data_IF_727264004344
#
_entry.id   IF_727264004344
#
_cell.length_a   1.000
_cell.length_b   1.000
_cell.length_c   1.000
_cell.angle_alpha   90.00
_cell.angle_beta   90.00
_cell.angle_gamma   90.00
#
_symmetry.space_group_name_H-M   'P 1'
#
loop_
_entity.id
_entity.type
_entity.pdbx_description
1 polymer ?
#
# COMPACT_ATOMS: atom_id res chain seq x y z
N UNK A 1 -10.23 12.52 17.97
CA UNK A 1 -10.99 12.77 16.69
C UNK A 1 -12.35 12.08 16.96
N UNK A 2 -13.68 12.72 16.06
CA UNK A 2 -14.80 12.13 16.46
C UNK A 2 -15.18 11.34 15.15
N UNK A 3 -16.32 10.21 15.28
CA UNK A 3 -16.35 9.09 14.31
C UNK A 3 -16.64 9.48 13.21
N UNK A 4 -17.51 10.40 12.71
CA UNK A 4 -17.61 10.78 11.75
C UNK A 4 -16.78 11.74 10.68
N UNK A 5 -15.60 12.37 11.39
CA UNK A 5 -14.16 12.89 10.86
C UNK A 5 -13.51 11.61 9.90
N UNK A 6 -13.74 10.61 10.99
CA UNK A 6 -12.86 9.03 10.78
C UNK A 6 -13.90 8.99 9.34
N UNK A 7 -15.10 9.20 9.10
CA UNK A 7 -16.03 8.16 8.36
C UNK A 7 -15.84 9.17 7.12
N UNK A 8 -15.60 10.49 7.25
CA UNK A 8 -15.57 11.66 6.07
C UNK A 8 -13.80 11.34 5.64
N UNK A 9 -12.75 11.38 6.23
CA UNK A 9 -11.53 10.89 5.77
C UNK A 9 -11.48 9.39 5.12
N UNK A 10 -12.18 8.26 5.96
CA UNK A 10 -12.12 7.23 5.01
C UNK A 10 -12.92 7.03 3.69
N UNK A 11 -13.61 8.02 3.71
CA UNK A 11 -14.37 7.82 2.14
C UNK A 11 -13.48 8.85 1.19
N UNK A 12 -12.61 9.58 2.17
CA UNK A 12 -11.77 10.06 1.00
C UNK A 12 -10.51 9.28 0.69
N UNK A 13 -10.68 8.68 1.67
CA UNK A 13 -9.45 7.85 1.08
C UNK A 13 -9.79 6.24 0.32
N UNK A 14 -11.06 6.21 0.19
CA UNK A 14 -11.77 5.10 -0.63
C UNK A 14 -11.47 5.60 -2.19
N UNK A 15 -12.35 7.03 -2.39
CA UNK A 15 -12.40 7.65 -3.52
C UNK A 15 -10.48 7.62 -4.37
N UNK A 16 -9.87 8.11 -3.71
CA UNK A 16 -8.66 8.37 -4.07
C UNK A 16 -8.25 7.33 -4.50
N UNK A 17 -8.24 6.15 -4.00
CA UNK A 17 -7.96 4.15 -4.22
C UNK A 17 -8.51 4.26 -5.28
N UNK A 18 -9.94 4.36 -5.58
CA UNK A 18 -10.80 4.10 -6.90
C UNK A 18 -10.32 4.86 -8.23
N UNK A 19 -9.63 6.05 -7.80
CA UNK A 19 -9.43 7.02 -8.74
C UNK A 19 -7.96 6.79 -9.17
N UNK A 20 -6.95 6.81 -8.47
CA UNK A 20 -5.79 6.82 -8.91
C UNK A 20 -5.16 4.93 -8.62
N UNK A 21 -6.03 3.91 -8.17
CA UNK A 21 -5.83 3.17 -7.96
C UNK A 21 -4.45 2.49 -6.90
N UNK A 22 -4.15 3.44 -6.15
CA UNK A 22 -3.21 3.32 -5.03
C UNK A 22 -3.88 3.73 -3.83
N UNK A 23 -3.11 3.25 -2.70
CA UNK A 23 -3.34 3.83 -1.21
C UNK A 23 -3.06 4.92 -0.63
N UNK A 24 -3.31 6.37 -0.79
CA UNK A 24 -3.20 7.53 -0.44
C UNK A 24 -2.39 7.91 1.15
N UNK A 25 -1.36 8.56 0.57
CA UNK A 25 -0.66 9.00 1.79
C UNK A 25 -0.70 10.65 1.99
N UNK A 26 -0.55 10.95 3.71
CA UNK A 26 -1.37 12.02 4.06
C UNK A 26 -0.57 13.22 3.19
N UNK A 27 0.55 12.92 2.10
CA UNK A 27 1.01 13.95 1.25
C UNK A 27 0.17 14.16 0.24
N UNK A 28 -0.42 13.17 0.05
CA UNK A 28 -1.73 13.36 -1.37
C UNK A 28 -2.94 13.70 -0.62
N UNK A 29 -3.10 13.61 0.31
CA UNK A 29 -4.13 14.31 1.27
C UNK A 29 -4.27 16.06 0.95
N UNK A 30 -3.22 16.50 1.51
CA UNK A 30 -2.70 17.83 1.68
C UNK A 30 -2.53 18.38 0.17
N UNK A 31 -2.17 17.48 -0.84
CA UNK A 31 -2.67 17.85 -2.44
C UNK A 31 -3.54 18.08 -2.72
N UNK A 32 -4.83 17.27 -1.98
CA UNK A 32 -5.93 17.03 -2.57
C UNK A 32 -6.80 18.40 -3.29
N UNK A 33 -7.23 18.36 -4.29
CA UNK A 33 -7.74 19.64 -5.20
C UNK A 33 -9.19 20.01 -4.15
N UNK A 34 -9.58 19.39 -3.47
CA UNK A 34 -11.19 19.95 -2.72
C UNK A 34 -10.51 20.37 -1.15
N UNK A 35 -10.01 19.03 -0.42
CA UNK A 35 -9.80 18.74 0.58
C UNK A 35 -8.18 19.13 1.19
N UNK A 36 -7.23 19.55 0.58
CA UNK A 36 -5.83 19.86 0.51
C UNK A 36 -6.00 21.10 1.67
N UNK A 37 -6.34 22.37 1.51
CA UNK A 37 -6.63 23.50 2.30
C UNK A 37 -6.87 22.84 3.92
N UNK A 38 -7.82 22.03 4.05
CA UNK A 38 -8.08 21.88 4.98
C UNK A 38 -6.79 20.73 5.53
N UNK A 39 -5.97 19.54 5.42
CA UNK A 39 -4.91 18.66 5.44
C UNK A 39 -4.13 20.01 5.83
N UNK A 40 -3.71 20.75 5.27
CA UNK A 40 -2.86 21.42 5.58
C UNK A 40 -2.69 22.20 6.54
N UNK A 41 -3.89 22.83 6.87
CA UNK A 41 -4.02 23.37 8.54
C UNK A 41 -3.84 22.45 9.58
N UNK A 42 -4.45 21.54 9.53
CA UNK A 42 -4.00 20.57 10.93
C UNK A 42 -3.13 20.76 11.60
N UNK A 43 -3.14 20.94 12.86
CA UNK A 43 -2.19 20.70 13.87
C UNK A 43 -1.24 19.54 13.76
N UNK A 44 -0.29 19.55 14.48
CA UNK A 44 0.70 18.21 14.38
C UNK A 44 0.03 17.23 14.84
N UNK A 45 -0.79 16.97 16.25
CA UNK A 45 -1.70 16.05 16.04
C UNK A 45 -2.70 15.81 15.74
N UNK A 46 -3.43 16.44 15.07
CA UNK A 46 -4.16 16.30 14.45
C UNK A 46 -4.08 15.39 12.94
N UNK A 47 -2.76 15.93 12.47
CA UNK A 47 -2.05 15.01 11.13
C UNK A 47 -1.76 13.89 11.64
N UNK A 48 -1.21 13.03 13.25
CA UNK A 48 -0.81 12.02 13.64
C UNK A 48 -2.37 11.64 13.50
N UNK A 49 -3.12 11.79 14.01
CA UNK A 49 -4.51 11.15 14.02
C UNK A 49 -5.30 10.51 12.57
N UNK A 50 -5.13 11.79 11.26
CA UNK A 50 -5.33 10.95 9.94
C UNK A 50 -4.41 10.27 9.51
N UNK A 51 -3.26 10.36 9.96
CA UNK A 51 -2.10 9.16 9.91
C UNK A 51 -2.68 7.62 9.90
N UNK A 52 -2.85 8.17 11.47
CA UNK A 52 -3.42 6.61 11.97
C UNK A 52 -4.52 6.48 11.27
N UNK A 53 -5.52 6.99 10.47
CA UNK A 53 -6.52 6.19 10.11
C UNK A 53 -6.11 5.90 8.67
N UNK A 54 -5.11 6.39 7.90
CA UNK A 54 -4.41 5.50 6.81
C UNK A 54 -4.33 4.53 7.05
N UNK A 55 -3.46 4.38 8.54
CA UNK A 55 -2.96 3.16 8.89
C UNK A 55 -3.74 2.20 9.11
N UNK A 56 -4.74 2.51 9.80
CA UNK A 56 -5.88 1.48 10.23
C UNK A 56 -6.46 1.22 8.64
N UNK A 57 -6.42 1.96 8.16
CA UNK A 57 -7.38 1.55 6.36
C UNK A 57 -6.18 0.47 5.45
N UNK A 58 -5.05 0.77 5.87
CA UNK A 58 -4.03 -0.30 5.57
C UNK A 58 -4.31 -1.63 5.84
N UNK A 59 -4.75 -1.30 7.21
CA UNK A 59 -4.85 -2.85 7.82
C UNK A 59 -5.56 -3.70 7.30
N UNK A 60 -6.89 -2.58 7.39
CA UNK A 60 -8.27 -2.97 6.83
C UNK A 60 -8.23 -3.63 5.21
N UNK A 61 -7.55 -3.14 4.80
CA UNK A 61 -7.14 -3.62 3.16
C UNK A 61 -6.83 -4.67 3.10
N UNK A 62 -5.67 -4.99 3.89
CA UNK A 62 -4.76 -6.54 4.31
C UNK A 62 -5.94 -7.62 4.52
N UNK A 63 -7.20 -6.89 4.94
CA UNK A 63 -7.35 -8.13 5.40
C UNK A 63 -8.53 -8.57 4.48
N UNK A 64 -9.16 -7.14 3.93
CA UNK A 64 -9.77 -7.56 2.49
C UNK A 64 -9.56 -8.08 0.87
N UNK A 65 -7.75 -8.25 0.70
CA UNK A 65 -7.46 -9.04 0.10
C UNK A 65 -7.15 -10.33 -0.16
N UNK A 66 -7.31 -10.66 1.53
CA UNK A 66 -7.10 -11.92 1.10
C UNK A 66 -8.04 -13.10 0.89
N UNK A 67 -9.15 -12.54 -0.13
CA UNK A 67 -9.99 -13.38 -0.81
C UNK A 67 -9.19 -14.08 -1.98
N UNK A 68 -8.00 -14.07 -2.55
CA UNK A 68 -7.21 -14.65 -3.30
C UNK A 68 -5.73 -14.98 -2.57
N UNK A 69 -4.99 -15.94 -3.62
CA UNK A 69 -4.03 -16.25 -2.82
C UNK A 69 -2.72 -15.44 -2.83
N UNK A 70 -2.73 -14.54 -3.61
CA UNK A 70 -1.98 -13.55 -3.75
C UNK A 70 -2.23 -12.68 -2.90
N UNK A 71 -3.24 -12.40 -3.08
CA UNK A 71 -3.54 -11.40 -1.46
C UNK A 71 -3.47 -11.91 0.02
N UNK A 72 -3.01 -13.65 0.26
CA UNK A 72 -3.17 -14.07 1.20
C UNK A 72 -1.71 -14.36 1.36
N UNK A 73 -0.36 -14.66 0.53
CA UNK A 73 0.90 -14.36 0.47
C UNK A 73 1.03 -12.70 1.02
N UNK A 74 0.59 -11.50 -0.03
CA UNK A 74 0.97 -10.30 -0.16
C UNK A 74 1.22 -10.03 1.48
N UNK A 75 -0.17 -10.60 2.11
CA UNK A 75 -0.84 -10.11 3.78
C UNK A 75 0.25 -10.68 4.67
N UNK A 76 0.87 -12.10 4.43
CA UNK A 76 1.96 -12.98 5.26
C UNK A 76 3.13 -11.95 5.10
N UNK A 77 2.97 -11.21 4.09
CA UNK A 77 4.98 -10.57 4.49
C UNK A 77 4.89 -9.32 5.07
N UNK A 78 3.10 -8.69 5.31
CA UNK A 78 2.92 -7.93 6.58
C UNK A 78 3.19 -8.43 8.07
N UNK A 79 2.44 -9.89 8.24
CA UNK A 79 2.69 -10.36 9.38
C UNK A 79 3.82 -11.07 9.86
N UNK A 80 5.03 -11.10 8.35
CA UNK A 80 6.43 -11.60 8.40
C UNK A 80 7.12 -10.92 8.80
N UNK A 81 7.25 -10.03 7.97
CA UNK A 81 8.06 -8.78 7.85
C UNK A 81 7.76 -7.29 8.06
N UNK A 82 7.19 -7.18 8.96
CA UNK A 82 6.57 -5.84 9.67
C UNK A 82 7.28 -4.77 9.16
N UNK A 83 8.28 -4.68 9.91
CA UNK A 83 9.19 -3.34 10.21
C UNK A 83 9.69 -3.35 8.34
N UNK A 84 10.03 -4.36 7.66
CA UNK A 84 10.24 -4.23 6.49
C UNK A 84 9.19 -3.50 5.27
N UNK A 85 7.69 -4.40 5.85
CA UNK A 85 6.51 -3.40 5.00
C UNK A 85 6.49 -1.87 5.25
N UNK A 86 6.38 -1.58 6.64
CA UNK A 86 5.90 -0.38 7.10
C UNK A 86 6.98 0.79 6.78
N UNK A 87 8.37 0.12 6.86
CA UNK A 87 9.26 1.32 6.24
C UNK A 87 9.35 1.12 4.68
N UNK A 88 9.26 0.41 3.93
CA UNK A 88 9.09 0.51 2.25
C UNK A 88 7.69 1.28 2.69
N UNK A 89 6.85 1.07 3.09
CA UNK A 89 5.55 2.05 2.92
C UNK A 89 5.28 3.57 3.06
N UNK A 90 6.47 3.76 3.79
CA UNK A 90 6.91 5.29 4.28
C UNK A 90 7.79 5.55 2.84
N UNK A 91 8.54 4.75 2.70
CA UNK A 91 9.48 5.24 1.53
C UNK A 91 8.50 5.30 0.27
N UNK A 92 7.35 4.87 -0.34
CA UNK A 92 6.98 5.05 -1.27
C UNK A 92 6.10 6.14 -1.38
N UNK A 93 6.06 7.58 -0.16
CA UNK A 93 5.34 8.19 -0.30
C UNK A 93 6.45 9.26 -1.40
N UNK A 94 5.86 10.05 -2.19
CA UNK A 94 6.50 10.41 -3.47
C UNK A 94 7.62 11.52 -3.20
N UNK A 95 6.84 12.54 -1.82
CA UNK A 95 7.71 13.00 -1.25
C UNK A 95 9.07 12.81 -0.22
N UNK A 96 9.05 11.80 0.01
CA UNK A 96 9.99 10.49 0.68
C UNK A 96 11.50 10.70 -0.15
N UNK A 97 12.70 11.48 0.51
CA UNK A 97 13.56 11.67 -0.49
C UNK A 97 14.81 10.46 0.37
N UNK A 98 14.38 9.03 0.95
CA UNK A 98 15.56 8.74 1.65
C UNK A 98 16.34 8.12 0.99
N UNK A 99 17.69 7.93 1.46
CA UNK A 99 18.79 7.50 0.05
C UNK A 99 18.69 6.15 0.75
N UNK A 100 18.25 5.66 1.34
CA UNK A 100 17.96 3.79 1.43
C UNK A 100 17.23 3.50 0.19
N UNK A 101 15.75 4.38 -0.02
CA UNK A 101 14.82 3.93 -1.16
C UNK A 101 15.19 2.58 -1.69
N UNK A 102 16.70 2.54 -2.32
CA UNK A 102 17.04 1.50 -3.42
C UNK A 102 17.47 -0.02 -2.52
N UNK A 103 17.91 0.62 -1.18
CA UNK A 103 18.35 -0.78 -0.79
C UNK A 103 17.22 -1.56 0.41
N UNK A 104 16.28 -0.94 1.02
CA UNK A 104 15.03 -1.61 1.36
C UNK A 104 14.44 -1.88 -0.03
N UNK A 105 13.87 -0.88 -0.80
CA UNK A 105 12.45 -1.38 -2.23
C UNK A 105 13.71 -2.77 -2.36
N UNK A 106 15.18 -3.34 -3.03
CA UNK A 106 15.84 -4.37 -3.02
C UNK A 106 14.99 -5.66 -1.98
N UNK A 107 14.88 -5.60 -1.20
CA UNK A 107 14.80 -6.17 0.45
C UNK A 107 13.53 -6.78 0.07
N UNK A 108 12.36 -6.10 -0.45
CA UNK A 108 11.28 -5.97 -0.65
C UNK A 108 10.95 -6.61 -2.30
N UNK A 109 11.58 -6.59 -3.14
CA UNK A 109 11.77 -7.01 -4.25
C UNK A 109 12.00 -8.44 -4.36
N UNK A 110 13.36 -8.77 -3.39
CA UNK A 110 13.27 -10.05 -3.20
C UNK A 110 12.08 -10.70 -2.64
N UNK A 111 11.23 -10.18 -1.12
CA UNK A 111 10.05 -11.12 -0.57
C UNK A 111 9.29 -11.24 -1.23
N UNK A 112 8.55 -10.32 -2.83
CA UNK A 112 8.07 -10.16 -3.62
C UNK A 112 8.14 -11.72 -4.61
N UNK A 113 9.62 -11.56 -5.09
CA UNK A 113 10.04 -12.35 -6.27
C UNK A 113 9.47 -14.21 -5.42
N UNK A 114 10.17 -13.96 -4.23
CA UNK A 114 9.49 -15.58 -3.51
C UNK A 114 8.25 -15.98 -3.31
N UNK A 115 7.17 -14.97 -3.31
CA UNK A 115 5.88 -14.95 -3.14
C UNK A 115 5.45 -15.50 -4.32
N UNK A 116 5.79 -14.55 -5.40
CA UNK A 116 5.09 -14.72 -6.80
C UNK A 116 5.75 -16.16 -7.35
N UNK A 117 6.99 -16.62 -6.79
CA UNK A 117 7.64 -17.96 -7.26
C UNK A 117 6.09 -19.22 -6.86
N UNK A 118 5.81 -18.94 -5.03
CA UNK A 118 5.45 -19.65 -4.60
C UNK A 118 3.68 -19.75 -5.42
N UNK A 119 3.18 -18.63 -6.00
CA UNK A 119 2.28 -18.60 -6.72
C UNK A 119 2.36 -19.41 -7.91
N UNK A 120 3.87 -18.99 -8.57
CA UNK A 120 3.80 -19.81 -9.99
C UNK A 120 4.18 -21.47 -10.19
N UNK A 121 4.74 -21.77 -9.19
CA UNK A 121 4.95 -23.24 -8.86
C UNK A 121 3.90 -24.23 -8.53
N UNK A 122 2.77 -23.30 -7.98
CA UNK A 122 1.22 -24.22 -8.00
C UNK A 122 0.50 -24.38 -9.00
N UNK A 123 0.63 -23.29 -9.59
CA UNK A 123 -0.05 -22.78 -10.91
C UNK A 123 0.81 -23.41 -12.16
N UNK A 124 2.02 -23.81 -12.59
CA UNK A 124 3.01 -24.47 -13.06
C UNK A 124 2.03 -26.22 -13.21
N UNK A 125 1.52 -26.82 -12.73
CA UNK A 125 0.90 -27.68 -13.03
C UNK A 125 -0.77 -27.63 -13.73
N UNK A 126 -1.33 -26.02 -14.00
CA UNK A 126 -2.46 -25.85 -14.46
C UNK A 126 -2.09 -24.55 -15.29
N UNK A 127 -1.30 -24.92 -16.86
CA UNK A 127 -0.89 -23.90 -18.29
C UNK A 127 -1.99 -22.83 -18.26
N UNK A 128 -3.02 -22.49 -17.95
CA UNK A 128 -3.82 -21.40 -18.44
C UNK A 128 -3.93 -20.56 -17.25
N UNK A 129 -3.57 -18.80 -17.38
CA UNK A 129 -4.10 -18.07 -16.85
C UNK A 129 -2.54 -17.39 -15.77
N UNK A 130 -1.71 -18.02 -15.47
CA UNK A 130 -0.31 -18.22 -14.75
C UNK A 130 -0.13 -16.38 -15.10
N UNK A 131 0.15 -15.76 -16.30
CA UNK A 131 0.08 -14.30 -16.68
C UNK A 131 -0.51 -13.36 -15.67
N UNK A 132 -2.07 -13.70 -16.06
CA UNK A 132 -2.70 -12.90 -15.52
C UNK A 132 -2.99 -13.07 -13.28
N UNK A 133 -2.13 -13.98 -12.84
CA UNK A 133 -2.22 -14.59 -11.90
C UNK A 133 -1.10 -13.29 -10.82
N UNK A 134 0.34 -13.07 -11.77
CA UNK A 134 1.20 -12.61 -11.29
C UNK A 134 0.74 -11.21 -12.10
N UNK A 135 -0.14 -10.82 -12.71
CA UNK A 135 -0.78 -9.20 -13.26
C UNK A 135 -1.42 -8.74 -12.23
N UNK A 136 -2.05 -9.81 -11.74
CA UNK A 136 -2.96 -9.58 -10.10
C UNK A 136 -2.40 -9.18 -9.04
N UNK A 137 -1.13 -9.79 -9.04
CA UNK A 137 -0.56 -10.34 -7.30
C UNK A 137 0.31 -8.89 -8.06
N UNK A 138 1.44 -8.19 -8.73
CA UNK A 138 1.70 -7.03 -9.02
C UNK A 138 0.91 -6.18 -8.73
N UNK A 139 -0.46 -5.91 -9.44
CA UNK A 139 -1.37 -4.94 -9.04
C UNK A 139 -1.82 -4.71 -7.57
N UNK A 140 -1.60 -5.58 -6.52
CA UNK A 140 -1.86 -5.25 -5.33
C UNK A 140 -0.38 -4.58 -4.37
N UNK A 141 0.97 -5.41 -5.31
CA UNK A 141 1.65 -4.56 -4.60
C UNK A 141 2.25 -3.09 -5.04
N UNK A 142 1.72 -2.67 -5.88
CA UNK A 142 1.61 -1.70 -6.52
C UNK A 142 0.67 -0.65 -5.64
N UNK A 143 -1.08 -1.35 -5.54
CA UNK A 143 -1.70 -0.53 -4.61
C UNK A 143 -1.05 0.01 -3.16
N UNK A 144 -0.13 -1.16 -2.70
CA UNK A 144 0.25 -0.50 -1.43
C UNK A 144 2.00 0.37 -1.73
N UNK A 145 2.25 0.19 -2.75
CA UNK A 145 3.87 0.34 -2.86
C UNK A 145 4.04 1.16 -4.54
N UNK A 146 3.21 2.12 -4.80
CA UNK A 146 3.65 2.96 -5.85
C UNK A 146 4.59 2.81 -7.16
N UNK A 147 5.54 3.30 -6.10
CA UNK A 147 6.82 3.26 -6.32
C UNK A 147 8.04 2.19 -6.36
N UNK A 148 7.00 1.16 -6.23
CA UNK A 148 8.14 -0.28 -6.26
C UNK A 148 8.59 -0.63 -7.77
N UNK A 149 8.33 0.17 -8.83
CA UNK A 149 8.97 -0.48 -10.44
C UNK A 149 10.43 0.86 -10.58
N UNK A 150 10.43 1.56 -9.56
CA UNK A 150 11.62 2.93 -9.61
C UNK A 150 12.37 2.56 -8.95
N UNK A 151 12.48 0.79 -7.99
CA UNK A 151 14.00 0.31 -7.92
C UNK A 151 14.46 -0.03 -9.30
N UNK A 152 16.01 0.01 -8.64
CA UNK A 152 16.92 -0.26 -9.54
C UNK A 152 17.76 -1.30 -9.70
#
# INVERSE_FOLDING_TARGET
MKQQEVEQITNILINWENTHKVIPYFSDLVQHPVYGAVFSSLSIDEKKEVENVIHDYILQKLDLITKTKGGQLFKRFEESQPELFWRFREMNDKNNTDPDFQSVGKQVEIEMFKLEGILTEKMLQQEKGLEKVVESFYNLVYLFFPRFNEIE
#
